data_IF_715803853433
#
_entry.id   IF_715803853433
#
_cell.length_a   1.000
_cell.length_b   1.000
_cell.length_c   1.000
_cell.angle_alpha   90.00
_cell.angle_beta   90.00
_cell.angle_gamma   90.00
#
_symmetry.space_group_name_H-M   'P 1'
#
loop_
_entity.id
_entity.type
_entity.pdbx_description
1 polymer ?
#
# COMPACT_ATOMS: atom_id res chain seq x y z
N UNK A 1 -14.54 -13.45 26.53
CA UNK A 1 -14.58 -13.80 25.72
C UNK A 1 -14.62 -12.74 24.43
N UNK A 2 -13.54 -12.09 24.02
CA UNK A 2 -13.88 -11.34 22.69
C UNK A 2 -13.86 -12.03 21.67
N UNK A 3 -14.74 -12.60 20.69
CA UNK A 3 -14.84 -13.47 19.63
C UNK A 3 -14.99 -12.19 18.36
N UNK A 4 -13.33 -11.53 18.48
CA UNK A 4 -12.97 -11.21 17.04
C UNK A 4 -12.78 -11.94 15.79
N UNK A 5 -13.95 -12.22 15.18
CA UNK A 5 -14.52 -12.91 14.09
C UNK A 5 -13.84 -11.49 12.60
N UNK A 6 -12.25 -11.43 12.90
CA UNK A 6 -11.77 -10.84 12.03
C UNK A 6 -11.89 -11.59 10.86
N UNK A 7 -13.27 -10.93 9.57
CA UNK A 7 -13.38 -11.17 8.05
C UNK A 7 -11.56 -10.94 7.57
N UNK A 8 -10.50 -11.23 7.72
CA UNK A 8 -9.19 -11.09 7.62
C UNK A 8 -9.78 -10.97 5.42
N UNK A 9 -9.52 -9.48 4.89
CA UNK A 9 -9.77 -9.38 3.40
C UNK A 9 -8.44 -9.98 3.23
N UNK A 10 -9.12 -10.98 2.16
CA UNK A 10 -8.52 -11.70 1.40
C UNK A 10 -7.41 -11.32 0.33
N UNK A 11 -6.13 -11.37 0.50
CA UNK A 11 -5.31 -10.74 -0.52
C UNK A 11 -5.82 -11.20 -1.67
N UNK A 12 -5.90 -10.72 -2.51
CA UNK A 12 -5.87 -11.28 -4.24
C UNK A 12 -4.62 -11.30 -4.56
N UNK A 13 -4.04 -12.50 -4.74
CA UNK A 13 -2.86 -13.29 -5.36
C UNK A 13 -2.72 -12.24 -6.93
N UNK A 14 -3.39 -12.35 -7.38
CA UNK A 14 -3.53 -11.97 -9.26
C UNK A 14 -3.03 -10.70 -8.78
N UNK A 15 -3.73 -9.09 -8.03
CA UNK A 15 -2.84 -8.45 -8.22
C UNK A 15 -1.87 -8.21 -7.53
N UNK A 16 -1.66 -9.10 -6.37
CA UNK A 16 -0.37 -8.80 -6.10
C UNK A 16 0.99 -9.38 -6.65
N UNK A 17 0.76 -10.48 -7.49
CA UNK A 17 1.74 -10.76 -8.75
C UNK A 17 2.02 -9.59 -9.86
N UNK A 18 0.94 -8.91 -10.14
CA UNK A 18 1.03 -7.71 -11.05
C UNK A 18 1.45 -6.63 -10.49
N UNK A 19 1.63 -6.34 -9.05
CA UNK A 19 2.38 -5.34 -8.38
C UNK A 19 3.77 -5.59 -8.57
N UNK A 20 4.44 -6.84 -7.83
CA UNK A 20 5.45 -7.67 -7.84
C UNK A 20 6.11 -7.59 -9.64
N UNK A 21 5.45 -7.76 -10.52
CA UNK A 21 5.82 -7.48 -11.65
C UNK A 21 6.33 -6.28 -12.38
N UNK A 22 5.31 -5.45 -11.88
CA UNK A 22 5.44 -4.27 -12.36
C UNK A 22 6.50 -3.45 -11.72
N UNK A 23 7.05 -3.59 -10.58
CA UNK A 23 8.27 -3.42 -9.71
C UNK A 23 9.52 -4.03 -10.22
N UNK A 24 9.29 -5.13 -10.49
CA UNK A 24 10.52 -5.81 -11.31
C UNK A 24 10.78 -5.36 -12.70
N UNK A 25 9.78 -4.77 -13.73
CA UNK A 25 10.15 -4.48 -15.16
C UNK A 25 10.66 -3.26 -14.71
N UNK A 26 10.01 -2.85 -13.71
CA UNK A 26 10.00 -1.01 -13.50
C UNK A 26 11.66 -0.71 -12.99
N UNK A 27 12.65 -2.21 -12.97
CA UNK A 27 14.11 -2.00 -12.22
C UNK A 27 13.85 -1.53 -11.05
N UNK A 28 12.87 -1.49 -10.09
CA UNK A 28 12.98 -0.81 -8.53
C UNK A 28 13.56 -2.02 -7.41
N UNK A 29 13.60 -2.92 -8.00
CA UNK A 29 13.66 -3.87 -7.06
C UNK A 29 15.25 -5.20 -7.94
N UNK A 30 16.40 -5.60 -7.50
CA UNK A 30 17.01 -6.00 -8.03
C UNK A 30 16.74 -7.62 -8.30
N UNK A 31 15.82 -8.51 -7.33
CA UNK A 31 15.24 -9.41 -8.14
C UNK A 31 13.82 -10.05 -7.91
N UNK A 32 12.96 -10.60 -8.59
CA UNK A 32 11.90 -10.60 -8.83
C UNK A 32 11.40 -11.15 -6.90
N UNK A 33 11.80 -11.84 -6.27
CA UNK A 33 11.68 -12.05 -5.05
C UNK A 33 11.63 -10.94 -4.32
N UNK A 34 12.62 -9.77 -4.28
CA UNK A 34 12.48 -8.72 -3.76
C UNK A 34 11.36 -8.00 -4.45
N UNK A 35 10.97 -7.91 -5.28
CA UNK A 35 9.61 -7.19 -5.91
C UNK A 35 8.46 -7.87 -5.28
N UNK A 36 8.42 -8.99 -5.30
CA UNK A 36 7.32 -9.62 -4.64
C UNK A 36 7.19 -9.39 -2.81
N UNK A 37 8.40 -9.04 -2.39
CA UNK A 37 8.51 -8.98 -1.11
C UNK A 37 7.81 -7.22 -0.52
N UNK A 38 8.34 -6.42 -1.61
CA UNK A 38 7.93 -5.29 -1.79
C UNK A 38 6.19 -5.20 -1.56
N UNK A 39 5.68 -5.80 -3.02
CA UNK A 39 4.07 -5.70 -3.03
C UNK A 39 3.20 -6.54 -2.04
N UNK A 40 3.97 -7.46 -1.10
CA UNK A 40 3.35 -8.31 0.06
C UNK A 40 2.86 -7.03 1.54
N UNK A 41 4.29 -6.49 0.99
CA UNK A 41 4.32 -5.33 2.29
C UNK A 41 3.06 -3.92 2.14
N UNK A 42 3.45 -3.87 1.00
CA UNK A 42 2.14 -3.03 0.42
C UNK A 42 0.69 -3.56 0.47
N UNK A 43 0.21 -4.41 -0.12
CA UNK A 43 -1.09 -5.17 0.55
C UNK A 43 -1.60 -5.33 1.82
N UNK A 44 -0.63 -5.69 2.69
CA UNK A 44 -0.73 -5.33 4.45
C UNK A 44 -0.85 -4.39 4.45
N UNK A 45 -0.19 -3.31 4.14
CA UNK A 45 -0.25 -2.09 4.73
C UNK A 45 -1.82 -1.43 3.91
N UNK A 46 -2.57 -2.03 2.41
CA UNK A 46 -3.67 -1.58 2.27
C UNK A 46 -4.55 -2.30 2.69
N UNK A 47 -4.78 -3.18 3.60
CA UNK A 47 -6.00 -3.77 4.49
C UNK A 47 -5.66 -3.20 5.87
N UNK A 48 -4.38 -2.91 6.70
CA UNK A 48 -4.71 -2.14 7.22
C UNK A 48 -4.55 -0.79 7.42
N UNK A 49 -5.25 0.20 6.45
CA UNK A 49 -5.72 1.36 5.78
C UNK A 49 -7.37 1.23 5.74
N UNK A 50 -7.53 -0.15 5.17
CA UNK A 50 -9.08 -0.51 4.98
C UNK A 50 -9.70 -0.53 6.59
N UNK A 51 -8.78 -0.87 7.17
CA UNK A 51 -9.18 -1.40 8.81
C UNK A 51 -9.28 -0.05 9.59
N UNK A 52 -8.38 0.92 9.35
CA UNK A 52 -8.17 2.31 10.23
C UNK A 52 -6.98 2.63 9.57
N UNK A 53 -7.04 4.02 10.86
CA UNK A 53 -5.66 4.46 10.52
C UNK A 53 -4.19 3.86 10.64
N UNK A 54 -3.78 4.06 9.97
CA UNK A 54 -2.15 3.48 9.96
C UNK A 54 -0.96 4.44 10.16
N UNK A 55 -0.21 4.16 10.87
CA UNK A 55 1.57 5.20 10.23
C UNK A 55 1.99 4.18 9.72
N UNK A 56 2.81 4.86 8.65
CA UNK A 56 3.39 4.08 7.87
C UNK A 56 4.83 5.35 7.08
N UNK A 57 5.39 4.81 6.97
CA UNK A 57 7.21 5.97 6.24
C UNK A 57 7.25 5.35 4.66
N UNK A 58 7.55 6.42 3.90
CA UNK A 58 7.64 5.99 2.52
C UNK A 58 9.01 7.11 2.36
N UNK A 59 9.79 6.93 1.13
CA UNK A 59 10.74 7.66 0.34
C UNK A 59 10.29 8.21 -0.76
N UNK A 60 10.12 9.52 -0.26
CA UNK A 60 9.84 10.85 -1.65
C UNK A 60 10.56 10.62 -2.82
N UNK A 61 10.62 11.07 -3.66
CA UNK A 61 11.32 11.30 -5.15
C UNK A 61 12.68 12.04 -4.64
N UNK A 62 12.42 12.83 -3.71
CA UNK A 62 13.52 13.89 -3.17
C UNK A 62 14.29 12.90 -2.60
N UNK A 63 14.41 11.90 -2.07
CA UNK A 63 15.50 11.02 -1.30
C UNK A 63 14.47 11.15 0.32
N UNK A 64 13.68 12.05 0.48
CA UNK A 64 13.18 12.42 2.07
C UNK A 64 12.52 11.42 2.25
N UNK A 65 12.79 10.79 3.11
CA UNK A 65 11.30 10.15 3.95
C UNK A 65 9.93 11.18 4.98
N UNK A 66 9.22 10.39 4.43
CA UNK A 66 7.72 10.64 4.75
C UNK A 66 7.49 10.12 5.96
N UNK A 67 6.94 10.07 7.08
CA UNK A 67 6.24 9.95 8.21
C UNK A 67 4.54 10.11 7.86
N UNK A 68 3.80 9.30 7.66
CA UNK A 68 2.42 9.37 7.43
C UNK A 68 0.79 8.79 8.35
N UNK A 69 0.27 9.29 8.73
CA UNK A 69 -0.96 8.41 9.32
C UNK A 69 -2.12 8.62 8.23
N UNK A 70 -2.15 7.73 7.83
CA UNK A 70 -2.75 7.41 6.89
C UNK A 70 -4.52 6.49 7.21
N UNK A 71 -5.35 6.90 6.23
CA UNK A 71 -6.57 5.87 6.35
C UNK A 71 -7.85 5.38 5.23
N UNK A 72 -8.10 4.49 5.01
CA UNK A 72 -9.00 4.02 3.75
C UNK A 72 -10.36 4.08 4.45
N UNK A 73 -10.36 3.77 5.38
CA UNK A 73 -11.26 3.43 6.06
C UNK A 73 -13.01 4.51 5.54
N UNK A 74 -14.13 4.16 5.62
CA UNK A 74 -15.02 4.65 5.52
C UNK A 74 -15.18 5.83 3.64
N UNK A 75 -13.87 5.32 3.00
CA UNK A 75 -13.77 6.11 1.93
C UNK A 75 -14.31 4.98 0.69
N UNK A 76 -15.24 5.35 -0.18
CA UNK A 76 -15.55 5.45 -1.56
C UNK A 76 -14.11 5.18 -2.36
N UNK A 77 -13.54 4.36 -2.19
CA UNK A 77 -12.28 3.94 -3.00
C UNK A 77 -12.88 3.11 -4.06
N UNK A 78 -13.03 3.59 -5.29
CA UNK A 78 -13.17 2.17 -5.97
C UNK A 78 -12.38 1.82 -6.43
N UNK A 79 -12.76 0.11 -6.18
CA UNK A 79 -11.13 -0.70 -6.27
C UNK A 79 -10.37 -0.69 -7.59
N UNK A 80 -10.98 -0.04 -8.59
CA UNK A 80 -9.71 0.15 -9.41
C UNK A 80 -9.23 1.14 -9.44
N UNK A 81 -9.24 2.70 -8.29
CA UNK A 81 -8.03 3.64 -8.20
C UNK A 81 -7.06 3.08 -6.89
N UNK A 82 -7.03 2.36 -6.24
CA UNK A 82 -6.69 1.96 -5.06
C UNK A 82 -5.04 1.50 -5.45
N UNK A 83 -4.96 0.96 -6.75
CA UNK A 83 -3.89 0.34 -7.20
C UNK A 83 -3.91 0.52 -8.94
N UNK A 84 -2.99 2.01 -9.21
CA UNK A 84 -2.71 1.72 -10.56
C UNK A 84 -1.23 1.54 -11.14
N UNK A 85 -1.12 0.15 -11.19
CA UNK A 85 -0.23 -0.64 -11.36
C UNK A 85 0.76 -0.81 -10.08
N UNK A 86 1.36 0.21 -9.61
CA UNK A 86 2.52 0.27 -8.40
C UNK A 86 2.74 1.55 -7.62
N UNK A 87 1.23 2.23 -7.85
CA UNK A 87 0.86 3.43 -6.26
C UNK A 87 0.09 3.04 -5.67
N UNK A 88 0.06 3.47 -4.38
CA UNK A 88 -1.04 3.19 -2.89
C UNK A 88 -1.36 4.54 -3.00
N UNK A 89 -2.46 4.72 -2.94
CA UNK A 89 -2.88 5.62 -2.54
C UNK A 89 -3.93 5.92 -1.29
N UNK A 90 -4.06 6.81 -0.63
CA UNK A 90 -4.03 7.16 1.38
C UNK A 90 -4.92 8.13 1.11
N UNK A 91 -5.93 8.48 2.34
CA UNK A 91 -6.05 9.73 3.17
C UNK A 91 -5.28 10.18 3.52
N UNK A 92 -4.27 10.95 4.06
CA UNK A 92 -3.25 11.80 4.86
C UNK A 92 -4.63 12.26 6.23
N UNK A 93 -4.33 11.76 7.35
CA UNK A 93 -4.80 13.03 8.51
C UNK A 93 -4.52 13.83 8.91
N UNK A 94 -2.89 14.03 8.75
CA UNK A 94 -2.42 14.96 9.40
C UNK A 94 -2.44 16.14 8.18
N UNK A 95 -2.61 15.91 7.18
CA UNK A 95 -2.89 16.84 6.27
C UNK A 95 -4.14 16.89 5.64
N UNK A 96 -4.98 16.51 5.57
CA UNK A 96 -6.55 16.02 5.92
C UNK A 96 -6.68 15.97 4.22
N UNK A 97 -5.86 14.93 3.25
CA UNK A 97 -6.11 15.32 2.15
C UNK A 97 -5.49 13.82 1.30
N UNK A 98 -6.07 14.21 -0.20
CA UNK A 98 -5.74 11.92 -0.60
C UNK A 98 -4.04 12.82 -0.91
N UNK A 99 -3.47 11.65 -0.37
CA UNK A 99 -2.11 11.16 -1.28
C UNK A 99 -1.88 10.04 -2.16
N UNK A 100 -0.42 10.12 -2.54
CA UNK A 100 -0.07 8.66 -3.01
C UNK A 100 1.64 8.82 -3.21
N UNK A 101 1.58 7.56 -3.04
CA UNK A 101 3.61 6.84 -3.35
C UNK A 101 3.22 5.44 -3.95
N UNK A 102 4.61 5.37 -4.43
CA UNK A 102 5.19 4.31 -5.05
C UNK A 102 5.37 3.26 -4.20
N UNK A 103 5.07 2.14 -4.31
CA UNK A 103 4.77 1.03 -3.44
C UNK A 103 6.26 0.94 -3.07
N UNK A 104 7.45 0.85 -4.40
CA UNK A 104 8.37 0.50 -4.47
C UNK A 104 9.64 1.34 -3.06
N UNK A 105 8.90 2.80 -2.78
CA UNK A 105 9.26 3.40 -1.85
C UNK A 105 9.22 3.12 -0.30
N UNK A 106 7.97 2.07 -0.54
CA UNK A 106 7.32 1.72 1.02
C UNK A 106 8.32 1.07 2.12
N UNK A 107 8.79 1.92 2.77
CA UNK A 107 9.64 1.57 4.19
C UNK A 107 9.44 0.87 5.51
#
# INVERSE_FOLDING_TARGET
MFNQNRNKMKIDKSALFKVANAIYTGKKATSFSEALKMAWKAAKLQIALASGEVKFCYRKCNGEIREAVGTLKNMVVDKLTAFNGAAMYYFDIEKKGFRSFSVANLI
#
